data_IF_408976206128
#
_entry.id   IF_408976206128
#
_cell.length_a   1.000
_cell.length_b   1.000
_cell.length_c   1.000
_cell.angle_alpha   90.00
_cell.angle_beta   90.00
_cell.angle_gamma   90.00
#
_symmetry.space_group_name_H-M   'P 1'
#
loop_
_entity.id
_entity.type
_entity.pdbx_description
1 polymer ?
#
# COMPACT_ATOMS: atom_id res chain seq x y z
N UNK A 1 7.11 -13.34 1.78
CA UNK A 1 5.17 -13.20 1.62
C UNK A 1 5.16 -11.63 0.67
N UNK A 2 4.54 -11.56 -0.17
CA UNK A 2 4.01 -10.67 -1.41
C UNK A 2 3.66 -9.36 -0.21
N UNK A 3 3.98 -8.30 -0.90
CA UNK A 3 3.13 -7.04 -0.61
C UNK A 3 1.23 -7.42 -0.60
N UNK A 4 0.65 -8.05 -1.38
CA UNK A 4 -0.85 -8.40 -1.13
C UNK A 4 -0.98 -9.19 0.02
N UNK A 5 -0.11 -10.31 -0.19
CA UNK A 5 -0.55 -11.25 1.21
C UNK A 5 -0.03 -10.80 2.24
N UNK A 6 0.51 -9.50 2.69
CA UNK A 6 0.87 -8.74 3.96
C UNK A 6 -0.71 -8.47 4.36
N UNK A 7 -1.20 -7.48 3.01
CA UNK A 7 -2.19 -6.54 3.41
C UNK A 7 -3.45 -7.50 3.17
N UNK A 8 -3.67 -8.52 2.60
CA UNK A 8 -4.70 -9.82 3.20
C UNK A 8 -4.69 -10.00 4.40
N UNK A 9 -3.68 -10.49 5.19
CA UNK A 9 -3.20 -11.34 6.05
C UNK A 9 -3.65 -10.08 7.35
N UNK A 10 -3.50 -8.54 6.88
CA UNK A 10 -4.01 -7.51 8.43
C UNK A 10 -5.30 -6.99 7.74
N UNK A 11 -6.47 -8.05 6.56
CA UNK A 11 -7.40 -7.78 6.41
C UNK A 11 -7.73 -5.97 6.06
N UNK A 12 -6.76 -5.70 5.24
CA UNK A 12 -6.50 -4.43 4.69
C UNK A 12 -7.01 -4.33 2.65
N UNK A 13 -8.17 -3.72 2.67
CA UNK A 13 -7.87 -3.65 1.39
C UNK A 13 -6.85 -2.99 0.16
N UNK A 14 -6.57 -3.09 -0.65
CA UNK A 14 -5.08 -2.72 -1.54
C UNK A 14 -5.62 -1.33 -2.24
N UNK A 15 -7.01 -1.13 -2.20
CA UNK A 15 -7.42 0.04 -2.67
C UNK A 15 -7.61 1.39 -1.67
N UNK A 16 -7.57 0.85 -0.48
CA UNK A 16 -7.75 1.73 0.26
C UNK A 16 -6.26 2.22 1.04
N UNK A 17 -5.12 2.14 0.87
CA UNK A 17 -3.82 2.56 1.08
C UNK A 17 -3.12 3.08 0.01
N UNK A 18 -1.42 3.25 0.63
CA UNK A 18 -0.73 3.40 -0.11
C UNK A 18 0.56 2.63 0.35
N UNK A 19 1.37 1.78 -0.12
CA UNK A 19 2.60 1.13 0.23
C UNK A 19 3.66 1.90 -0.07
N UNK A 20 4.67 1.64 1.07
CA UNK A 20 6.26 2.24 0.78
C UNK A 20 6.90 0.92 1.45
N UNK A 21 7.78 0.34 0.24
CA UNK A 21 8.99 -0.62 0.34
C UNK A 21 10.20 -0.30 0.01
N UNK A 22 10.84 -0.21 1.37
CA UNK A 22 12.19 0.27 1.59
C UNK A 22 11.92 1.68 0.84
N UNK A 23 11.26 2.51 1.06
CA UNK A 23 11.07 4.10 0.96
C UNK A 23 10.45 4.06 -0.49
N UNK A 24 10.43 3.47 -1.03
CA UNK A 24 10.29 3.30 -2.53
C UNK A 24 8.40 3.34 -2.39
N UNK A 25 7.67 4.19 -3.09
CA UNK A 25 5.70 3.82 -3.69
C UNK A 25 6.04 2.41 -4.49
N UNK A 26 4.91 1.72 -3.94
CA UNK A 26 4.26 0.44 -4.82
C UNK A 26 3.40 1.02 -5.42
N UNK A 27 3.84 1.01 -6.56
CA UNK A 27 2.15 0.54 -7.75
C UNK A 27 1.26 -0.68 -7.03
N UNK A 28 0.00 -0.48 -7.22
CA UNK A 28 -0.56 -0.92 -6.93
C UNK A 28 -0.71 -2.37 -7.60
N UNK A 29 -0.48 -2.55 -8.88
CA UNK A 29 -0.22 -3.55 -9.82
C UNK A 29 0.53 -4.53 -9.73
N UNK A 30 1.88 -3.86 -8.95
CA UNK A 30 2.86 -4.77 -8.46
C UNK A 30 2.66 -5.52 -6.77
N UNK A 31 1.65 -5.09 -6.06
CA UNK A 31 1.52 -5.57 -5.12
C UNK A 31 1.40 -6.99 -4.81
N UNK A 32 0.90 -8.24 -5.69
CA UNK A 32 1.11 -9.30 -5.83
C UNK A 32 2.43 -9.97 -6.15
N UNK A 33 3.62 -9.16 -6.89
CA UNK A 33 4.38 -9.70 -7.18
C UNK A 33 6.15 -8.79 -6.47
N UNK A 34 5.38 -7.67 -5.58
CA UNK A 34 6.87 -7.29 -4.97
C UNK A 34 7.11 -7.98 -3.53
N UNK A 35 8.14 -8.96 -3.36
CA UNK A 35 8.52 -9.83 -2.14
C UNK A 35 8.76 -9.03 -0.58
N UNK A 36 8.49 -9.06 -0.02
CA UNK A 36 9.25 -8.41 1.14
C UNK A 36 10.08 -9.75 2.15
N UNK A 37 11.37 -9.03 2.20
CA UNK A 37 12.16 -9.83 2.32
C UNK A 37 12.60 -9.20 4.37
N UNK A 38 13.37 -10.27 4.41
CA UNK A 38 13.45 -9.99 6.44
C UNK A 38 14.60 -8.76 6.18
N UNK A 39 14.00 -7.75 6.95
CA UNK A 39 14.99 -6.41 7.32
C UNK A 39 14.11 -5.61 6.58
N UNK A 40 13.39 -5.86 5.28
CA UNK A 40 12.92 -4.65 5.10
C UNK A 40 11.80 -4.07 5.37
N UNK A 41 11.52 -2.77 5.12
CA UNK A 41 10.72 -1.65 5.40
C UNK A 41 9.74 -1.53 4.67
N UNK A 42 7.96 -2.03 5.38
CA UNK A 42 7.16 -1.30 4.53
C UNK A 42 6.06 -0.82 5.49
N UNK A 43 6.02 0.70 5.02
CA UNK A 43 5.24 1.28 5.58
C UNK A 43 3.54 1.30 4.91
N UNK A 44 2.68 1.63 5.80
CA UNK A 44 1.57 1.33 5.00
C UNK A 44 0.61 2.85 5.81
N UNK A 45 -0.16 3.03 4.81
CA UNK A 45 -0.65 4.60 4.96
C UNK A 45 -2.52 4.43 4.32
N UNK A 46 -3.24 4.95 5.29
CA UNK A 46 -4.49 4.28 4.92
C UNK A 46 -4.53 5.97 4.54
N UNK A 47 -5.77 5.81 3.10
CA UNK A 47 -6.51 7.23 2.48
C UNK A 47 -7.44 7.39 3.62
N UNK A 48 -7.84 8.70 4.00
CA UNK A 48 -8.65 9.05 4.90
C UNK A 48 -9.49 9.69 4.29
N UNK A 49 -11.10 9.71 4.76
CA UNK A 49 -12.23 10.85 3.50
C UNK A 49 -12.31 10.39 2.37
N UNK A 50 -12.24 9.14 2.03
CA UNK A 50 -12.95 9.60 0.86
C UNK A 50 -11.94 9.69 -0.41
N UNK A 51 -10.64 9.67 0.00
CA UNK A 51 -10.17 10.25 -0.88
C UNK A 51 -11.04 10.37 -1.91
N UNK A 52 -11.73 10.22 -2.04
CA UNK A 52 -12.33 9.65 -3.21
C UNK A 52 -11.68 10.65 -3.82
N UNK A 53 -11.46 10.78 -3.63
CA UNK A 53 -11.14 11.69 -4.29
C UNK A 53 -10.18 12.24 -3.94
N UNK A 54 -10.08 12.68 -3.91
CA UNK A 54 -9.90 12.74 -3.75
C UNK A 54 -8.61 12.93 -4.31
N UNK A 55 -8.78 13.01 -4.60
CA UNK A 55 -8.03 13.34 -4.50
C UNK A 55 -7.76 13.25 -4.43
N UNK A 56 -7.93 14.02 -4.43
CA UNK A 56 -7.48 14.08 -4.15
C UNK A 56 -6.85 14.46 -4.06
N UNK A 57 -6.65 14.63 -4.56
CA UNK A 57 -6.74 15.00 -4.03
C UNK A 57 -6.32 14.93 -4.02
N UNK A 58 -5.84 14.83 -4.44
CA UNK A 58 -5.54 15.43 -4.33
C UNK A 58 -4.80 15.46 -3.82
N UNK A 59 -5.28 16.03 -3.84
CA UNK A 59 -5.21 16.38 -3.36
C UNK A 59 -4.31 16.05 -3.06
N UNK A 60 -4.65 16.72 -3.69
CA UNK A 60 -4.55 16.69 -2.87
C UNK A 60 -3.87 16.87 -2.84
#
# INVERSE_FOLDING_TARGET
MTIAALLAQLDIHPRRVAVEHNLTIVKRARYDTTEIGEGDEVEIVNFVGGGEGAAGSESR
#
